data_IF_602509543721
#
_entry.id   IF_602509543721
#
_cell.length_a   1.000
_cell.length_b   1.000
_cell.length_c   1.000
_cell.angle_alpha   90.00
_cell.angle_beta   90.00
_cell.angle_gamma   90.00
#
_symmetry.space_group_name_H-M   'P 1'
#
loop_
_entity.id
_entity.type
_entity.pdbx_description
1 polymer ?
#
# COMPACT_ATOMS: atom_id res chain seq x y z
N UNK A 1 7.97 -19.59 -16.08
CA UNK A 1 7.79 -18.01 -15.66
C UNK A 1 8.03 -18.19 -14.62
N UNK A 2 9.62 -17.26 -14.61
CA UNK A 2 10.19 -16.72 -13.73
C UNK A 2 9.39 -15.70 -12.93
N UNK A 3 9.51 -15.60 -11.51
CA UNK A 3 8.88 -14.99 -10.29
C UNK A 3 9.40 -13.41 -11.27
N UNK A 4 10.59 -12.99 -11.52
CA UNK A 4 11.21 -12.15 -12.21
C UNK A 4 10.68 -11.04 -13.44
N UNK A 5 9.86 -12.24 -13.90
CA UNK A 5 9.28 -11.37 -15.16
C UNK A 5 7.73 -10.85 -14.77
N UNK A 6 6.84 -11.43 -13.69
CA UNK A 6 6.01 -10.85 -13.80
C UNK A 6 5.86 -9.86 -12.56
N UNK A 7 6.88 -10.14 -11.60
CA UNK A 7 7.35 -8.41 -11.00
C UNK A 7 7.81 -7.39 -11.84
N UNK A 8 8.58 -7.32 -13.09
CA UNK A 8 8.81 -6.58 -13.90
C UNK A 8 7.52 -6.02 -14.91
N UNK A 9 6.77 -6.92 -15.16
CA UNK A 9 5.80 -6.37 -15.60
C UNK A 9 4.72 -6.08 -15.32
N UNK A 10 4.28 -5.91 -13.70
CA UNK A 10 3.39 -5.06 -12.67
C UNK A 10 3.64 -3.66 -12.49
N UNK A 11 5.69 -3.33 -12.32
CA UNK A 11 5.87 -2.20 -12.12
C UNK A 11 5.88 -1.61 -13.71
N UNK A 12 5.88 -2.58 -14.88
CA UNK A 12 5.74 -1.75 -15.81
C UNK A 12 4.59 -1.19 -16.75
N UNK A 13 3.40 -1.70 -16.16
CA UNK A 13 2.01 -1.48 -16.54
C UNK A 13 2.05 -0.12 -16.03
N UNK A 14 1.95 0.54 -17.31
CA UNK A 14 1.58 1.59 -17.40
C UNK A 14 -0.08 2.35 -16.65
N UNK A 15 -0.26 2.51 -15.31
CA UNK A 15 -1.52 2.49 -14.34
C UNK A 15 -1.01 4.10 -13.92
N UNK A 16 -1.79 5.03 -14.70
CA UNK A 16 -1.54 6.53 -14.47
C UNK A 16 -1.48 7.21 -13.02
N UNK A 17 -1.72 6.35 -12.17
CA UNK A 17 -1.35 6.63 -10.87
C UNK A 17 -0.89 5.33 -9.86
N UNK A 18 0.02 5.25 -9.59
CA UNK A 18 0.50 4.16 -8.67
C UNK A 18 0.47 4.66 -6.88
N UNK A 19 -0.65 4.64 -6.63
CA UNK A 19 -0.92 4.75 -5.20
C UNK A 19 -0.27 4.24 -3.97
N UNK A 20 -0.30 4.46 -3.07
CA UNK A 20 0.30 3.48 -1.58
C UNK A 20 0.16 2.40 -1.57
N UNK A 21 -1.30 2.18 -2.05
CA UNK A 21 -1.88 0.29 -1.73
C UNK A 21 -1.50 -0.22 -3.02
N UNK A 22 -0.72 0.48 -4.01
CA UNK A 22 0.08 -0.60 -5.08
C UNK A 22 1.03 -0.86 -4.87
N UNK A 23 1.95 -0.08 -4.05
CA UNK A 23 2.92 -0.36 -3.69
C UNK A 23 2.91 -1.92 -1.80
N UNK A 24 1.78 -1.41 -1.20
CA UNK A 24 1.59 -2.15 -0.01
C UNK A 24 1.06 -3.80 -0.87
N UNK A 25 0.17 -3.62 -1.74
CA UNK A 25 -0.43 -5.18 -2.49
C UNK A 25 1.03 -5.80 -3.17
N UNK A 26 2.06 -5.06 -3.89
CA UNK A 26 3.34 -5.37 -4.19
C UNK A 26 4.31 -6.24 -2.97
N UNK A 27 4.25 -5.31 -1.86
CA UNK A 27 4.93 -6.53 -0.79
C UNK A 27 4.15 -7.50 -0.15
N UNK A 28 2.98 -7.24 -0.38
CA UNK A 28 2.22 -8.11 0.32
C UNK A 28 2.40 -9.87 0.00
N UNK A 29 2.36 -9.80 -1.70
CA UNK A 29 2.57 -10.62 -2.78
C UNK A 29 4.02 -10.73 -3.01
N UNK A 30 5.55 -10.39 -2.74
CA UNK A 30 6.45 -10.93 -2.27
C UNK A 30 6.87 -11.45 -1.29
N UNK A 31 6.08 -11.38 0.27
CA UNK A 31 6.01 -12.02 1.51
C UNK A 31 5.35 -13.08 1.21
N UNK A 32 3.98 -12.97 0.53
CA UNK A 32 3.42 -13.74 0.89
C UNK A 32 3.90 -15.21 -0.75
N UNK A 33 4.68 -15.15 -1.32
CA UNK A 33 5.23 -15.80 -1.97
C UNK A 33 6.86 -16.58 -1.26
N UNK A 34 7.59 -16.39 -0.02
CA UNK A 34 8.99 -16.06 0.28
C UNK A 34 8.33 -17.97 0.68
N UNK A 35 9.01 -18.99 0.71
CA UNK A 35 9.07 -19.83 1.24
C UNK A 35 10.05 -19.95 2.79
N UNK A 36 10.29 -19.85 3.82
CA UNK A 36 11.18 -19.84 5.11
C UNK A 36 11.30 -21.36 5.17
N UNK A 37 12.50 -21.63 5.35
CA UNK A 37 13.20 -22.92 6.02
C UNK A 37 13.45 -22.82 7.18
N UNK A 38 13.96 -21.91 7.86
CA UNK A 38 13.83 -22.57 9.19
C UNK A 38 12.77 -21.16 10.35
N UNK A 39 13.30 -22.27 11.23
CA UNK A 39 11.70 -21.21 12.51
C UNK A 39 12.07 -19.77 12.57
N UNK A 40 13.61 -18.95 12.35
CA UNK A 40 13.98 -17.89 12.64
C UNK A 40 13.16 -16.94 11.15
N UNK A 41 13.22 -17.44 10.37
CA UNK A 41 12.65 -17.27 8.88
C UNK A 41 11.29 -16.78 8.94
N UNK A 42 10.48 -18.37 9.70
CA UNK A 42 9.24 -17.99 10.14
C UNK A 42 8.91 -16.84 10.71
N UNK A 43 9.48 -16.40 11.91
CA UNK A 43 9.28 -15.13 12.68
C UNK A 43 9.10 -14.53 12.01
N UNK A 44 10.13 -13.86 10.91
CA UNK A 44 10.37 -12.96 10.50
C UNK A 44 9.75 -12.38 9.41
N UNK A 45 9.09 -13.75 8.88
CA UNK A 45 7.88 -13.80 7.77
C UNK A 45 7.02 -13.00 8.68
N UNK A 46 6.73 -13.81 9.87
CA UNK A 46 5.27 -13.49 10.65
C UNK A 46 5.06 -11.45 10.68
N UNK A 47 6.28 -11.33 11.22
CA UNK A 47 6.54 -10.09 11.62
C UNK A 47 6.37 -9.04 10.48
N UNK A 48 7.21 -9.48 9.71
CA UNK A 48 7.11 -8.22 8.15
C UNK A 48 5.54 -8.37 7.74
N UNK A 49 4.58 -9.37 7.91
CA UNK A 49 2.89 -9.63 7.25
C UNK A 49 2.63 -8.54 8.89
N UNK A 50 2.60 -8.52 9.91
CA UNK A 50 2.22 -7.61 10.83
C UNK A 50 2.48 -6.07 10.74
N UNK A 51 3.74 -5.86 9.70
CA UNK A 51 4.46 -4.68 10.07
C UNK A 51 3.37 -4.13 8.49
N UNK A 52 3.11 -4.64 7.43
CA UNK A 52 2.69 -4.68 6.23
C UNK A 52 1.07 -4.23 6.18
N UNK A 53 0.44 -5.19 7.73
CA UNK A 53 -0.83 -4.98 8.46
C UNK A 53 -0.88 -3.71 8.83
N UNK A 54 -0.10 -2.92 10.03
CA UNK A 54 -0.01 -1.75 10.09
C UNK A 54 0.25 -0.66 8.94
N UNK A 55 1.10 -0.64 7.92
CA UNK A 55 1.59 0.13 7.16
C UNK A 55 0.07 0.23 6.24
N UNK A 56 -0.60 -0.93 5.75
CA UNK A 56 -2.17 -0.73 5.14
C UNK A 56 -3.03 0.60 6.08
N UNK A 57 -2.99 -0.25 7.74
CA UNK A 57 -3.88 0.57 8.69
C UNK A 57 -4.09 2.32 8.27
N UNK A 58 -2.54 2.47 8.96
CA UNK A 58 -2.29 3.82 8.88
C UNK A 58 -2.23 4.65 7.25
N UNK A 59 -2.21 3.93 6.22
CA UNK A 59 -2.57 4.73 4.54
C UNK A 59 -3.72 4.61 4.37
N UNK A 60 -5.19 3.34 4.81
CA UNK A 60 -6.43 4.20 4.80
C UNK A 60 -6.87 5.27 5.62
N UNK A 61 -6.24 5.67 7.23
CA UNK A 61 -6.13 6.50 7.83
C UNK A 61 -6.11 7.94 7.35
N UNK A 62 -5.08 7.76 6.62
CA UNK A 62 -4.37 9.08 6.20
C UNK A 62 -5.20 9.12 4.75
N UNK A 63 -5.66 8.56 4.53
CA UNK A 63 -6.49 8.72 2.71
C UNK A 63 -7.94 9.67 3.24
N UNK A 64 -7.99 9.00 4.47
CA UNK A 64 -9.25 9.63 5.08
C UNK A 64 -9.59 10.48 5.67
N UNK A 65 -7.89 10.70 6.03
CA UNK A 65 -8.05 11.93 7.00
C UNK A 65 -7.99 13.32 5.54
N UNK A 66 -7.05 13.31 4.75
CA UNK A 66 -7.45 13.39 3.31
C UNK A 66 -8.37 14.03 3.16
N UNK A 67 -9.53 12.80 2.68
CA UNK A 67 -10.60 13.65 2.22
C UNK A 67 -11.54 14.34 3.17
N UNK A 68 -11.51 14.28 4.31
CA UNK A 68 -12.06 14.83 5.32
C UNK A 68 -11.70 16.73 5.26
N UNK A 69 -10.28 16.77 4.99
CA UNK A 69 -9.54 17.89 5.01
C UNK A 69 -10.16 18.28 3.50
N UNK A 70 -9.87 17.40 2.49
CA UNK A 70 -10.55 18.16 1.19
C UNK A 70 -11.85 18.71 1.18
N UNK A 71 -12.99 17.90 1.94
CA UNK A 71 -14.11 18.23 1.91
C UNK A 71 -14.22 19.74 2.66
N UNK A 72 -13.49 19.79 3.74
CA UNK A 72 -13.34 21.01 4.72
C UNK A 72 -13.14 21.80 4.38
N UNK A 73 -12.43 22.04 3.03
CA UNK A 73 -11.48 23.02 2.04
C UNK A 73 -12.57 23.36 1.33
N UNK A 74 -13.11 22.52 0.55
CA UNK A 74 -14.19 22.76 -0.07
C UNK A 74 -15.32 23.84 0.01
N UNK A 75 -15.77 23.36 1.68
CA UNK A 75 -16.96 24.23 2.07
C UNK A 75 -16.04 25.43 2.71
N UNK A 76 -15.45 26.09 3.11
CA UNK A 76 -14.33 26.88 3.56
C UNK A 76 -14.10 28.22 2.05
N UNK A 77 -13.65 27.60 0.79
CA UNK A 77 -13.83 27.93 -0.64
C UNK A 77 -15.34 28.87 -1.15
N UNK A 78 -16.29 27.60 -0.68
CA UNK A 78 -17.43 28.08 -1.05
C UNK A 78 -17.99 29.32 -0.55
N UNK A 79 -17.75 29.39 1.01
CA UNK A 79 -17.99 30.06 1.71
C UNK A 79 -17.62 31.51 1.96
N UNK A 80 -16.08 31.70 0.91
CA UNK A 80 -15.23 32.99 0.37
C UNK A 80 -15.82 33.59 -0.18
N UNK A 81 -16.79 32.55 -1.63
CA UNK A 81 -17.20 33.14 -2.65
C UNK A 81 -18.53 33.38 -2.84
N UNK A 82 -19.38 33.35 -1.80
CA UNK A 82 -20.98 33.78 -1.72
C UNK A 82 -20.83 35.05 -0.51
#
# INVERSE_FOLDING_TARGET
MSLNSTWQNFLNESLDEKTIFTYIQGLEEIIANLKPRTMTEKRRMSLAKQHLREVKRAARKMQNEMFVLEERLNILEESKEG
#
